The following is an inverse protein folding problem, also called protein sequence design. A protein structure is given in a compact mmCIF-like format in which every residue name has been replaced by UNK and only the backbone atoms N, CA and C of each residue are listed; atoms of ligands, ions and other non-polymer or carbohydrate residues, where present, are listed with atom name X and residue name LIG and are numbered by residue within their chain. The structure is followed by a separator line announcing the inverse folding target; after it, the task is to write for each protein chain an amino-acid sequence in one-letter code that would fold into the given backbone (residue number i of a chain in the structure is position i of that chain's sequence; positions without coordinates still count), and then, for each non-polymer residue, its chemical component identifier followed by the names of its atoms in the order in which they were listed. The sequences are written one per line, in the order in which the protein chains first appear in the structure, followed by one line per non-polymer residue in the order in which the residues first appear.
data_IF_304485406044
#
_entry.id   IF_304485406044
#
_cell.length_a   1.000
_cell.length_b   1.000
_cell.length_c   1.000
_cell.angle_alpha   90.00
_cell.angle_beta   90.00
_cell.angle_gamma   90.00
#
_symmetry.space_group_name_H-M   'P 1'
#
loop_
_entity.id
_entity.type
_entity.pdbx_description
1 polymer ?
#
# COMPACT_ATOMS: atom_id res chain seq x y z
N UNK A 1 32.79 2.50 -60.49
CA UNK A 1 32.66 3.28 -59.62
C UNK A 1 30.66 3.79 -59.46
N UNK A 2 30.47 3.03 -58.31
CA UNK A 2 29.31 4.09 -56.85
C UNK A 2 29.50 3.08 -56.04
N UNK A 3 30.27 3.17 -55.38
CA UNK A 3 29.83 2.72 -53.60
C UNK A 3 28.43 3.07 -52.93
N UNK A 4 27.67 2.25 -52.33
CA UNK A 4 26.86 2.65 -51.51
C UNK A 4 27.22 1.21 -50.51
N UNK A 5 27.65 2.16 -49.11
CA UNK A 5 28.19 1.54 -47.71
C UNK A 5 26.87 0.75 -47.13
N UNK A 6 26.47 -0.32 -46.88
CA UNK A 6 25.82 -1.36 -46.23
C UNK A 6 26.85 -1.01 -44.60
N UNK A 7 25.95 -0.23 -43.69
CA UNK A 7 26.39 -0.47 -41.91
C UNK A 7 25.99 -1.81 -41.75
N UNK A 8 26.74 -2.04 -40.35
CA UNK A 8 26.31 -3.23 -39.94
C UNK A 8 25.48 -3.04 -39.03
N UNK A 9 24.33 -3.84 -38.75
CA UNK A 9 23.29 -3.44 -37.99
C UNK A 9 23.97 -4.08 -36.16
N UNK A 10 24.29 -3.48 -35.32
CA UNK A 10 24.87 -3.27 -34.30
C UNK A 10 23.36 -4.26 -33.55
N UNK A 11 23.63 -5.87 -33.34
CA UNK A 11 22.66 -6.57 -32.34
C UNK A 11 23.31 -6.28 -31.47
N UNK A 12 22.78 -5.17 -30.42
CA UNK A 12 23.24 -5.41 -28.97
C UNK A 12 22.30 -6.41 -27.86
N UNK A 13 23.29 -7.60 -28.03
CA UNK A 13 22.54 -8.58 -27.22
C UNK A 13 22.47 -7.85 -25.92
N UNK A 14 21.14 -8.16 -25.46
CA UNK A 14 20.35 -7.74 -23.75
C UNK A 14 21.11 -8.57 -22.91
N UNK A 15 22.69 -8.35 -22.37
CA UNK A 15 23.10 -8.97 -21.77
C UNK A 15 21.85 -8.55 -19.89
N UNK A 16 21.25 -9.98 -19.99
CA UNK A 16 20.86 -10.67 -18.37
C UNK A 16 22.03 -9.89 -17.81
N UNK A 17 21.67 -8.60 -16.60
CA UNK A 17 22.22 -8.72 -15.36
C UNK A 17 22.15 -9.40 -14.43
N UNK A 18 22.96 -10.33 -14.09
CA UNK A 18 22.81 -12.02 -12.76
C UNK A 18 22.58 -10.26 -11.58
N UNK A 19 21.47 -10.15 -10.98
CA UNK A 19 21.09 -9.51 -9.67
C UNK A 19 21.72 -10.53 -8.83
N UNK A 20 22.66 -10.70 -8.46
CA UNK A 20 23.82 -11.57 -7.35
C UNK A 20 23.49 -11.27 -6.03
N UNK A 21 21.90 -11.39 -5.01
CA UNK A 21 21.43 -10.97 -4.31
C UNK A 21 22.90 -11.52 -2.86
N UNK A 22 23.75 -10.38 -2.82
CA UNK A 22 25.00 -10.86 -1.50
C UNK A 22 24.13 -10.68 -0.72
N UNK A 23 24.08 -11.34 0.28
CA UNK A 23 23.54 -12.37 1.30
C UNK A 23 23.47 -10.93 2.45
N UNK A 24 22.39 -10.83 2.59
CA UNK A 24 22.20 -9.61 3.75
C UNK A 24 22.77 -10.25 4.95
N UNK A 25 23.67 -9.95 5.99
CA UNK A 25 24.35 -9.98 7.00
C UNK A 25 23.01 -10.00 7.81
N UNK A 26 22.95 -11.14 8.84
CA UNK A 26 21.92 -10.83 9.65
C UNK A 26 22.52 -10.57 10.99
N UNK A 27 22.26 -9.44 11.01
CA UNK A 27 21.85 -8.16 12.49
C UNK A 27 20.59 -7.40 12.93
N UNK A 28 20.25 -7.54 13.21
CA UNK A 28 19.10 -6.86 14.16
C UNK A 28 18.34 -6.49 15.35
N UNK A 29 19.53 -5.96 16.13
CA UNK A 29 18.63 -5.89 17.47
C UNK A 29 18.57 -4.40 17.73
N UNK A 30 18.65 -3.76 16.72
CA UNK A 30 17.66 -2.06 16.50
C UNK A 30 16.53 -2.01 16.13
N UNK A 31 15.53 -0.68 16.84
CA UNK A 31 14.38 -0.63 16.03
C UNK A 31 14.43 -0.40 14.27
N UNK A 32 13.46 -1.55 13.69
CA UNK A 32 13.65 -1.43 12.48
C UNK A 32 12.89 -0.03 12.17
N UNK A 33 13.84 0.58 11.18
CA UNK A 33 13.58 1.84 10.68
C UNK A 33 13.11 1.88 9.57
N UNK A 34 11.75 2.47 9.51
CA UNK A 34 10.65 2.32 8.40
C UNK A 34 10.46 3.21 7.74
N UNK A 35 11.22 3.27 6.19
CA UNK A 35 11.34 4.67 5.65
C UNK A 35 10.95 4.39 4.15
N UNK A 36 9.92 5.31 3.40
CA UNK A 36 9.20 5.04 2.51
C UNK A 36 10.36 4.69 1.19
N UNK A 37 10.90 4.98 1.19
CA UNK A 37 12.20 4.73 -0.24
C UNK A 37 12.62 3.19 -0.38
N UNK A 38 11.87 2.35 0.98
CA UNK A 38 12.61 0.94 0.71
C UNK A 38 10.97 0.67 0.51
N UNK A 39 10.07 1.23 -0.08
CA UNK A 39 8.49 0.94 -0.49
C UNK A 39 8.71 1.45 -1.42
N UNK A 40 9.43 2.32 -2.23
CA UNK A 40 9.45 2.55 -3.42
C UNK A 40 10.66 2.01 -4.35
N UNK A 41 11.57 1.79 -3.45
CA UNK A 41 12.43 0.69 -3.91
C UNK A 41 11.82 -1.04 -4.88
N UNK A 42 10.88 -1.46 -3.44
CA UNK A 42 10.54 -2.92 -3.56
C UNK A 42 9.56 -3.34 -4.68
N UNK A 43 8.85 -1.86 -4.66
CA UNK A 43 7.39 -1.96 -5.65
C UNK A 43 8.17 -1.71 -6.75
N UNK A 44 8.72 -0.59 -7.22
CA UNK A 44 9.53 -0.21 -8.60
C UNK A 44 10.11 -1.50 -8.86
N UNK A 45 10.97 -2.29 -8.40
CA UNK A 45 11.61 -3.62 -8.66
C UNK A 45 10.57 -4.50 -9.12
N UNK A 46 9.94 -4.83 -8.56
CA UNK A 46 8.48 -5.65 -8.78
C UNK A 46 7.24 -5.19 -10.43
N UNK A 47 6.74 -4.10 -10.17
CA UNK A 47 5.82 -3.57 -11.07
C UNK A 47 6.39 -2.39 -12.08
N UNK A 48 7.92 -1.87 -11.59
CA UNK A 48 7.93 -0.94 -13.34
C UNK A 48 8.58 -1.88 -14.51
N UNK A 49 9.00 -2.80 -14.61
CA UNK A 49 8.60 -4.21 -15.97
C UNK A 49 7.89 -4.21 -16.34
N UNK A 50 6.70 -5.48 -15.11
CA UNK A 50 5.62 -6.04 -15.61
C UNK A 50 4.15 -5.30 -15.65
N UNK A 51 4.20 -4.07 -15.07
CA UNK A 51 2.95 -2.99 -15.21
C UNK A 51 3.68 -1.50 -15.77
N UNK A 52 4.52 -0.93 -15.86
CA UNK A 52 4.67 -0.09 -16.40
C UNK A 52 4.22 0.92 -15.06
N UNK A 53 4.30 0.25 -13.73
CA UNK A 53 4.25 1.54 -12.76
C UNK A 53 5.02 1.53 -11.97
N UNK A 54 5.14 3.03 -11.07
CA UNK A 54 6.43 3.23 -10.76
C UNK A 54 5.55 3.78 -9.39
N UNK A 55 6.43 3.53 -8.04
CA UNK A 55 5.52 4.57 -7.15
C UNK A 55 6.53 5.89 -6.99
N UNK A 56 5.86 6.97 -6.69
CA UNK A 56 6.43 8.39 -6.72
C UNK A 56 6.54 8.96 -5.21
N UNK A 57 7.31 9.58 -4.39
CA UNK A 57 6.81 10.51 -3.35
C UNK A 57 6.33 11.77 -4.22
N UNK A 58 4.90 12.33 -3.84
CA UNK A 58 4.41 13.03 -3.89
C UNK A 58 4.43 14.38 -2.69
N UNK A 59 4.15 15.67 -2.83
CA UNK A 59 4.12 16.67 -1.80
C UNK A 59 2.82 16.13 -1.12
N UNK A 60 1.32 17.42 -1.68
CA UNK A 60 0.74 17.33 -0.85
C UNK A 60 -0.70 16.41 -1.01
N UNK A 61 -1.35 15.87 -2.01
CA UNK A 61 -1.81 15.19 -2.16
C UNK A 61 -1.56 13.33 -3.00
N UNK A 62 -2.31 12.52 -2.44
CA UNK A 62 -2.08 11.39 -3.08
C UNK A 62 -2.90 11.40 -4.14
N UNK A 63 -2.81 10.79 -5.62
CA UNK A 63 -2.86 10.51 -6.74
C UNK A 63 -2.55 9.26 -7.66
N UNK A 64 -3.02 8.75 -8.04
CA UNK A 64 -2.40 7.56 -9.35
C UNK A 64 -2.92 8.56 -10.56
N UNK A 65 -1.60 8.31 -11.33
CA UNK A 65 -1.49 8.98 -12.92
C UNK A 65 -1.31 8.34 -14.16
N UNK A 66 -2.00 7.65 -15.15
CA UNK A 66 -1.88 6.53 -15.88
C UNK A 66 -0.92 7.07 -16.85
N UNK A 67 -0.54 6.56 -17.95
CA UNK A 67 0.37 6.56 -18.58
C UNK A 67 -0.12 7.52 -20.11
N UNK A 68 0.63 9.39 -19.88
CA UNK A 68 0.15 10.15 -20.73
C UNK A 68 0.89 9.84 -21.85
N UNK A 69 2.40 9.44 -22.22
CA UNK A 69 2.96 8.98 -23.18
C UNK A 69 3.23 8.00 -23.58
N UNK A 70 3.36 7.07 -25.23
CA UNK A 70 3.56 5.73 -25.56
C UNK A 70 4.66 5.09 -24.80
N UNK A 71 6.00 5.68 -24.19
CA UNK A 71 6.89 4.96 -23.36
C UNK A 71 7.02 5.25 -22.03
N UNK A 72 6.01 5.82 -21.52
CA UNK A 72 6.03 6.69 -20.00
C UNK A 72 5.63 5.72 -18.94
N UNK A 73 5.22 5.87 -17.86
CA UNK A 73 5.31 5.00 -16.66
C UNK A 73 4.15 5.45 -16.37
N UNK A 74 3.17 4.70 -15.92
CA UNK A 74 2.08 5.17 -14.72
C UNK A 74 3.04 5.35 -13.55
N UNK A 75 1.99 6.60 -12.58
CA UNK A 75 2.53 6.51 -11.23
C UNK A 75 1.57 6.46 -10.24
N UNK A 76 2.11 5.73 -9.03
CA UNK A 76 1.24 5.68 -7.84
C UNK A 76 1.79 6.62 -7.09
N UNK A 77 1.50 8.06 -6.79
CA UNK A 77 1.65 8.94 -5.78
C UNK A 77 1.58 9.01 -4.82
N UNK A 78 2.30 9.04 -3.69
CA UNK A 78 1.68 9.01 -1.88
C UNK A 78 2.14 10.59 -1.37
N UNK A 79 1.64 10.76 -0.24
CA UNK A 79 1.65 12.16 0.26
C UNK A 79 2.55 12.14 1.09
N UNK A 80 3.29 13.42 1.27
CA UNK A 80 4.02 13.56 2.59
C UNK A 80 5.40 12.75 2.96
N UNK A 81 5.55 12.13 1.68
CA UNK A 81 6.46 11.07 2.12
C UNK A 81 6.27 9.98 3.54
N UNK A 82 5.30 10.14 3.89
CA UNK A 82 4.95 9.03 4.73
C UNK A 82 4.98 7.52 4.32
N UNK A 83 5.75 6.73 5.05
CA UNK A 83 5.84 5.03 4.98
C UNK A 83 4.04 4.92 4.77
N UNK A 84 3.29 4.75 5.84
CA UNK A 84 1.97 4.60 6.16
C UNK A 84 0.93 5.36 4.83
N UNK A 85 1.40 6.09 4.21
CA UNK A 85 0.51 6.81 3.38
C UNK A 85 1.20 6.12 1.84
N UNK A 86 2.48 5.62 1.97
CA UNK A 86 3.17 4.57 0.84
C UNK A 86 2.31 3.56 0.72
N UNK A 87 1.77 3.08 1.69
CA UNK A 87 1.31 1.62 1.92
C UNK A 87 0.34 1.65 1.70
N UNK A 88 -0.33 2.78 2.56
CA UNK A 88 -2.60 2.72 1.46
C UNK A 88 -2.53 3.29 -0.39
N UNK A 89 -1.03 3.96 -0.63
CA UNK A 89 -1.48 3.90 -2.07
C UNK A 89 -1.20 2.59 -2.71
N UNK A 90 -0.37 1.67 -2.57
CA UNK A 90 0.46 0.66 -3.05
C UNK A 90 -1.18 -0.31 -2.67
N UNK A 91 -1.90 -0.31 -1.56
CA UNK A 91 -3.09 -0.98 -1.60
C UNK A 91 -4.21 -0.77 -2.32
N UNK A 92 -4.41 0.65 -2.32
CA UNK A 92 -5.45 0.80 -3.37
C UNK A 92 -5.62 0.78 -5.06
N UNK A 93 -3.85 0.78 -5.17
CA UNK A 93 -3.16 0.43 -7.05
C UNK A 93 -3.64 -1.22 -7.04
N UNK A 94 -3.38 -2.14 -5.95
CA UNK A 94 -3.61 -3.87 -6.08
C UNK A 94 -5.22 -3.94 -6.07
N UNK A 95 -6.14 -3.37 -5.45
CA UNK A 95 -7.21 -3.22 -5.79
C UNK A 95 -7.92 -3.02 -7.16
N UNK A 96 -7.05 -1.99 -7.71
CA UNK A 96 -7.93 -1.30 -9.18
C UNK A 96 -7.39 -2.15 -10.33
N UNK A 97 -8.41 -2.85 -10.97
CA UNK A 97 -8.40 -3.51 -12.26
C UNK A 97 -7.74 -3.10 -13.11
N UNK A 98 -7.40 -3.40 -14.51
CA UNK A 98 -6.33 -3.34 -15.63
C UNK A 98 -7.49 -2.01 -16.07
N UNK A 99 -8.94 -2.16 -16.31
CA UNK A 99 -9.42 -0.40 -16.68
C UNK A 99 -9.44 0.42 -15.95
N UNK A 100 -9.49 0.57 -14.34
CA UNK A 100 -9.41 1.29 -13.80
C UNK A 100 -7.94 2.04 -13.95
N UNK A 101 -7.39 1.67 -13.99
CA UNK A 101 -5.72 1.85 -14.00
C UNK A 101 -5.32 2.66 -15.55
N UNK A 102 -6.48 2.58 -16.47
CA UNK A 102 -6.25 3.70 -17.69
C UNK A 102 -6.70 5.44 -17.25
N UNK A 103 -7.18 5.23 -15.99
CA UNK A 103 -8.14 6.59 -15.36
C UNK A 103 -7.31 7.34 -14.49
N UNK A 104 -7.18 8.31 -14.75
CA UNK A 104 -7.27 8.90 -13.26
C UNK A 104 -7.46 9.00 -12.47
N UNK A 105 -6.94 8.81 -10.78
CA UNK A 105 -7.32 8.43 -9.87
C UNK A 105 -8.23 6.99 -9.55
N UNK A 106 -7.56 6.20 -10.55
CA UNK A 106 -8.35 4.69 -10.77
C UNK A 106 -10.36 4.71 -11.10
N UNK A 107 -10.42 6.61 -11.35
CA UNK A 107 -11.88 6.71 -11.67
C UNK A 107 -12.51 6.61 -10.54
N UNK A 108 -12.42 6.68 -9.29
CA UNK A 108 -12.92 7.20 -8.15
C UNK A 108 -13.50 8.36 -7.60
N UNK A 109 -14.89 8.21 -7.73
CA UNK A 109 -15.26 10.00 -7.51
C UNK A 109 -14.52 10.63 -5.94
N UNK A 110 -14.01 12.03 -6.05
CA UNK A 110 -13.23 12.96 -5.06
C UNK A 110 -14.39 13.39 -3.96
N UNK A 111 -14.31 12.57 -2.86
CA UNK A 111 -15.28 13.37 -1.70
C UNK A 111 -14.44 13.91 -0.75
N UNK A 112 -14.09 14.90 -0.81
CA UNK A 112 -13.41 15.94 0.65
C UNK A 112 -14.37 15.58 2.11
N UNK A 113 -12.98 15.85 3.18
CA UNK A 113 -13.90 16.00 4.25
C UNK A 113 -14.74 16.74 4.83
N UNK A 114 -15.79 16.13 5.34
CA UNK A 114 -17.18 16.81 5.98
C UNK A 114 -18.29 16.06 5.51
N UNK A 115 -18.25 14.64 5.38
CA UNK A 115 -18.74 14.01 4.46
C UNK A 115 -20.40 13.82 5.76
N UNK A 116 -21.17 13.50 4.83
CA UNK A 116 -22.99 12.96 5.76
C UNK A 116 -22.61 11.45 5.60
N UNK A 117 -23.48 11.15 6.92
CA UNK A 117 -23.63 9.84 7.52
C UNK A 117 -23.11 8.69 6.06
N UNK A 118 -24.39 8.77 5.39
CA UNK A 118 -24.58 8.13 4.03
C UNK A 118 -23.49 7.80 3.03
N UNK A 119 -22.70 9.27 2.58
CA UNK A 119 -21.62 9.21 1.90
C UNK A 119 -20.35 8.62 2.63
N UNK A 120 -20.33 8.56 4.41
CA UNK A 120 -19.45 8.02 4.97
C UNK A 120 -19.23 6.57 4.37
N UNK A 121 -20.41 6.16 5.11
CA UNK A 121 -20.91 4.55 4.77
C UNK A 121 -20.71 3.55 3.36
N UNK A 122 -20.94 4.88 2.35
CA UNK A 122 -20.58 4.36 1.15
C UNK A 122 -18.81 4.42 0.80
N UNK A 123 -17.97 5.15 1.23
CA UNK A 123 -16.63 5.43 1.38
C UNK A 123 -16.45 4.49 2.03
N UNK A 124 -16.88 3.73 3.62
CA UNK A 124 -15.92 3.10 4.32
C UNK A 124 -16.34 1.55 3.42
N UNK A 125 -17.46 1.20 3.16
CA UNK A 125 -17.74 0.34 1.56
C UNK A 125 -16.50 -0.17 0.33
N UNK A 126 -15.75 0.50 0.36
CA UNK A 126 -14.91 0.48 -0.60
C UNK A 126 -13.85 0.34 0.24
N UNK A 127 -12.91 0.94 1.22
CA UNK A 127 -12.14 0.77 1.91
C UNK A 127 -11.78 -0.25 2.35
N UNK A 128 -12.78 -0.78 3.04
CA UNK A 128 -12.47 -2.49 3.72
C UNK A 128 -11.55 -2.86 2.85
N UNK A 129 -11.41 -3.06 1.33
CA UNK A 129 -10.39 -4.02 0.75
C UNK A 129 -8.72 -3.31 1.08
N UNK A 130 -9.29 -1.88 0.26
CA UNK A 130 -7.59 -1.33 0.30
C UNK A 130 -7.13 -1.56 2.23
N UNK A 131 -7.63 -1.09 3.03
CA UNK A 131 -6.96 -1.06 4.50
C UNK A 131 -6.84 -2.33 5.11
N UNK A 132 -7.56 -3.83 4.48
CA UNK A 132 -7.29 -4.85 5.11
C UNK A 132 -6.16 -4.81 3.93
N UNK A 133 -5.34 -4.63 2.96
CA UNK A 133 -4.13 -5.14 2.15
C UNK A 133 -3.36 -4.04 3.27
N UNK A 134 -3.64 -2.62 3.40
CA UNK A 134 -2.63 -2.00 3.95
C UNK A 134 -2.25 -2.17 5.46
N UNK A 135 -3.42 -2.78 6.00
CA UNK A 135 -2.66 -3.84 7.42
C UNK A 135 -2.00 -4.75 6.94
N UNK A 136 -2.02 -5.84 6.42
CA UNK A 136 -1.27 -7.20 5.89
C UNK A 136 0.19 -6.57 5.49
N UNK A 137 0.31 -5.35 4.54
CA UNK A 137 1.41 -5.00 4.51
C UNK A 137 2.39 -4.08 5.21
N UNK A 138 1.61 -3.48 6.34
CA UNK A 138 2.14 -2.84 7.74
C UNK A 138 2.64 -4.18 8.57
N UNK A 139 1.53 -5.42 8.53
CA UNK A 139 2.02 -6.25 9.38
C UNK A 139 3.09 -6.95 8.41
N UNK A 140 3.57 -7.22 7.62
CA UNK A 140 4.88 -7.94 6.57
C UNK A 140 6.05 -7.16 7.07
N UNK A 141 5.30 -5.41 6.76
CA UNK A 141 6.80 -4.58 7.55
C UNK A 141 7.26 -4.50 8.58
N UNK A 142 6.51 -5.23 9.63
CA UNK A 142 6.33 -4.87 11.27
C UNK A 142 6.39 -3.63 11.60
N UNK A 143 5.73 -2.64 10.18
CA UNK A 143 4.97 -1.49 10.97
C UNK A 143 3.52 -1.60 11.63
N UNK A 144 3.34 -0.20 11.91
CA UNK A 144 2.16 -0.08 13.14
C UNK A 144 0.70 0.18 12.53
N UNK A 145 0.00 -0.68 12.04
CA UNK A 145 -1.37 0.11 11.07
C UNK A 145 -2.08 0.50 12.00
N UNK A 146 -2.98 1.82 11.63
CA UNK A 146 -4.07 2.38 11.72
C UNK A 146 -5.38 2.72 11.09
N UNK A 147 -6.45 2.57 11.54
CA UNK A 147 -7.82 2.57 10.51
C UNK A 147 -7.53 3.55 10.43
N UNK A 148 -7.96 4.26 9.43
CA UNK A 148 -8.41 5.66 8.80
C UNK A 148 -9.89 5.75 8.66
N UNK A 149 -10.66 6.77 9.34
CA UNK A 149 -12.12 6.69 8.89
C UNK A 149 -11.96 7.73 7.47
N UNK A 150 -10.88 8.56 8.00
CA UNK A 150 -10.39 9.86 6.76
C UNK A 150 -11.85 11.01 7.11
N UNK A 151 -12.53 11.39 8.22
CA UNK A 151 -13.26 12.19 8.02
C UNK A 151 -13.29 13.09 9.18
N UNK A 152 -12.62 14.01 9.07
CA UNK A 152 -11.64 14.87 10.44
C UNK A 152 -13.13 16.40 10.66
N UNK A 153 -13.62 17.09 9.24
CA UNK A 153 -14.50 17.46 9.50
C UNK A 153 -15.73 17.32 9.06
N UNK A 154 -15.48 16.27 9.20
CA UNK A 154 -17.46 15.44 9.66
C UNK A 154 -17.49 15.07 10.98
N UNK A 155 -18.73 14.06 11.01
CA UNK A 155 -19.02 13.08 11.85
C UNK A 155 -18.29 12.02 12.52
N UNK A 156 -17.08 11.66 11.78
CA UNK A 156 -16.13 10.46 11.68
C UNK A 156 -16.68 9.49 11.04
N UNK A 157 -16.41 8.65 11.39
CA UNK A 157 -17.01 6.92 11.04
C UNK A 157 -18.58 6.98 11.15
N UNK A 158 -19.10 6.47 10.02
CA UNK A 158 -20.53 6.17 10.26
C UNK A 158 -20.94 5.23 11.32
N UNK A 159 -20.30 3.62 11.46
CA UNK A 159 -20.02 2.77 12.13
C UNK A 159 -19.02 2.22 12.35
N UNK A 160 -18.15 2.48 13.20
CA UNK A 160 -16.30 2.60 13.72
C UNK A 160 -16.15 1.23 14.11
N UNK A 161 -16.88 0.73 14.28
CA UNK A 161 -16.37 -0.89 15.22
C UNK A 161 -17.07 -1.60 13.76
N UNK A 162 -18.31 -1.09 12.98
CA UNK A 162 -18.30 -2.18 12.02
C UNK A 162 -17.46 -2.08 10.93
N UNK A 163 -17.09 -1.11 10.13
CA UNK A 163 -15.75 -1.04 9.29
C UNK A 163 -14.36 -1.83 10.38
N UNK A 164 -14.04 -1.25 11.15
CA UNK A 164 -12.92 -2.01 11.44
C UNK A 164 -13.13 -3.54 11.61
N UNK A 165 -14.31 -3.83 12.35
CA UNK A 165 -14.39 -5.88 12.24
C UNK A 165 -14.58 -6.06 10.98
N UNK A 166 -14.75 -5.16 10.19
CA UNK A 166 -15.00 -5.65 8.04
C UNK A 166 -13.68 -5.70 7.82
N UNK A 167 -13.07 -4.72 7.92
CA UNK A 167 -11.48 -4.72 7.67
C UNK A 167 -10.63 -6.10 8.38
N UNK A 168 -10.53 -6.30 9.50
CA UNK A 168 -10.24 -7.06 9.77
C UNK A 168 -11.19 -8.81 9.57
N UNK A 169 -11.99 -8.65 9.03
CA UNK A 169 -12.40 -10.11 8.85
C UNK A 169 -12.05 -10.36 7.16
N UNK A 170 -12.21 -9.08 6.06
CA UNK A 170 -11.64 -9.36 5.23
C UNK A 170 -9.82 -9.87 4.52
N UNK A 171 -8.99 -9.06 6.44
CA UNK A 171 -7.75 -9.61 6.39
C UNK A 171 -7.41 -10.84 6.35
N UNK A 172 -8.19 -11.07 7.80
CA UNK A 172 -7.91 -12.83 7.65
C UNK A 172 -8.26 -13.60 6.75
N UNK A 173 -9.59 -13.65 5.85
CA UNK A 173 -9.80 -13.66 4.73
C UNK A 173 -8.41 -13.87 3.49
N UNK A 174 -7.86 -12.73 3.80
CA UNK A 174 -6.79 -12.72 2.45
C UNK A 174 -5.58 -13.73 3.52
N UNK A 175 -5.32 -13.36 4.55
CA UNK A 175 -4.33 -14.28 5.09
C UNK A 175 -4.54 -15.82 4.70
N UNK A 176 -5.91 -16.66 5.36
CA UNK A 176 -6.18 -17.57 5.29
C UNK A 176 -6.50 -18.41 3.37
N UNK A 177 -6.91 -17.61 2.57
CA UNK A 177 -7.33 -17.67 0.76
C UNK A 177 -5.96 -17.18 0.36
N UNK A 178 -5.19 -16.01 0.31
CA UNK A 178 -3.99 -15.53 -0.13
C UNK A 178 -4.49 -14.20 -0.76
N UNK A 179 -3.90 -13.53 -1.45
CA UNK A 179 -4.01 -12.03 -1.63
C UNK A 179 -4.22 -12.35 -3.38
N UNK A 180 -4.49 -11.21 -3.40
CA UNK A 180 -4.70 -10.03 -5.03
C UNK A 180 -3.28 -10.68 -5.34
N UNK A 181 -3.15 -10.84 -6.64
CA UNK A 181 -1.62 -11.70 -7.44
C UNK A 181 -0.35 -10.30 -7.03
N UNK A 182 -0.70 -9.35 -7.68
CA UNK A 182 -0.07 -7.77 -7.10
C UNK A 182 -0.07 -7.72 -5.62
N UNK A 183 -0.59 -7.61 -4.45
CA UNK A 183 -0.70 -7.56 -2.91
C UNK A 183 -0.06 -8.51 -2.85
N UNK A 184 0.03 -10.08 -2.73
CA UNK A 184 0.44 -11.59 -2.79
C UNK A 184 2.01 -11.42 -3.24
N UNK A 185 2.49 -10.56 -4.30
CA UNK A 185 3.73 -10.62 -4.60
C UNK A 185 4.52 -9.17 -4.00
N UNK A 186 4.05 -7.69 -3.49
CA UNK A 186 4.49 -7.55 -2.60
C UNK A 186 4.48 -7.57 -1.47
N UNK A 187 3.32 -8.11 -0.30
CA UNK A 187 3.54 -8.33 0.70
C UNK A 187 4.62 -9.49 0.55
N UNK A 188 4.89 -10.64 -0.10
CA UNK A 188 5.57 -11.43 0.10
C UNK A 188 7.21 -11.16 -0.23
N UNK A 189 7.68 -9.50 -0.96
CA UNK A 189 8.46 -9.14 -0.73
C UNK A 189 8.87 -8.12 0.17
N UNK A 190 7.37 -7.76 0.90
CA UNK A 190 7.93 -7.32 2.53
C UNK A 190 8.27 -7.64 3.42
N UNK A 191 8.05 -9.19 3.69
CA UNK A 191 8.38 -10.16 4.29
C UNK A 191 9.65 -10.49 4.39
N UNK A 192 10.45 -10.57 2.98
CA UNK A 192 12.04 -10.94 2.78
C UNK A 192 12.42 -9.85 3.19
N UNK A 193 12.19 -8.65 3.04
CA UNK A 193 13.02 -7.58 3.19
C UNK A 193 13.24 -7.09 4.77
N UNK A 194 11.73 -6.95 5.23
CA UNK A 194 12.07 -6.97 7.32
C UNK A 194 12.30 -8.17 8.33
N UNK A 195 12.38 -9.30 6.95
CA UNK A 195 12.59 -10.63 7.90
C UNK A 195 11.26 -11.02 9.23
N UNK A 196 10.24 -10.91 8.74
CA UNK A 196 9.18 -10.78 9.15
C UNK A 196 8.44 -11.95 9.49
N UNK A 197 8.19 -12.87 8.61
CA UNK A 197 7.69 -13.97 8.32
C UNK A 197 7.34 -14.81 9.45
N UNK A 198 8.73 -15.28 10.06
CA UNK A 198 8.80 -16.25 11.28
C UNK A 198 7.62 -16.09 12.28
N UNK A 199 7.19 -14.88 12.47
CA UNK A 199 6.58 -13.88 13.79
C UNK A 199 4.90 -13.44 13.05
N UNK A 200 4.53 -14.04 11.89
CA UNK A 200 2.92 -13.37 11.43
C UNK A 200 1.83 -14.00 11.98
N UNK A 201 1.69 -15.18 12.13
CA UNK A 201 0.67 -15.55 13.16
C UNK A 201 0.29 -14.86 14.75
N UNK A 202 1.86 -14.75 15.76
CA UNK A 202 1.46 -14.02 16.18
C UNK A 202 1.37 -12.50 16.41
N UNK A 203 1.86 -12.07 15.36
CA UNK A 203 1.67 -10.28 14.91
C UNK A 203 0.45 -10.43 14.78
N UNK A 204 -0.22 -10.94 13.98
CA UNK A 204 -1.40 -10.83 13.26
C UNK A 204 -2.22 -10.88 15.29
N UNK A 205 -2.09 -12.17 15.29
CA UNK A 205 -2.91 -12.15 16.78
C UNK A 205 -3.12 -10.81 17.58
N UNK A 206 -1.78 -9.96 17.47
CA UNK A 206 -1.58 -8.91 18.41
C UNK A 206 -2.69 -8.12 17.56
N UNK A 207 -1.90 -7.35 16.45
CA UNK A 207 -2.88 -6.87 15.68
C UNK A 207 -4.60 -6.89 15.54
N UNK A 208 -4.68 -7.97 15.41
CA UNK A 208 -6.21 -8.17 15.88
C UNK A 208 -6.93 -7.67 17.14
N UNK A 209 -6.12 -8.28 18.51
CA UNK A 209 -6.49 -8.00 20.00
C UNK A 209 -6.53 -6.51 19.62
N UNK A 210 -5.60 -5.67 19.60
CA UNK A 210 -5.24 -4.07 19.81
C UNK A 210 -6.45 -3.57 19.25
N UNK A 211 -6.65 -3.75 17.93
CA UNK A 211 -7.60 -2.88 16.70
C UNK A 211 -9.30 -3.66 17.55
N UNK A 212 -9.02 -4.83 17.81
CA UNK A 212 -10.62 -4.85 18.69
C UNK A 212 -10.87 -4.04 20.00
N UNK A 213 -9.57 -3.89 20.89
CA UNK A 213 -9.91 -2.96 22.17
C UNK A 213 -9.31 -1.54 21.97
N UNK A 214 -8.70 -1.11 20.93
CA UNK A 214 -8.71 0.44 20.70
C UNK A 214 -9.14 1.21 21.29
N UNK A 215 -10.34 0.85 21.08
CA UNK A 215 -12.13 1.96 21.82
C UNK A 215 -11.93 1.91 23.73
N UNK A 216 -11.31 0.92 23.91
CA UNK A 216 -11.43 0.72 25.78
C UNK A 216 -10.78 2.18 26.09
N UNK A 217 -9.07 2.30 25.70
CA UNK A 217 -8.73 3.35 25.73
C UNK A 217 -9.20 5.27 25.07
N UNK A 218 -9.61 5.01 24.71
CA UNK A 218 -10.68 6.24 24.27
C UNK A 218 -12.17 6.86 24.98
N UNK A 219 -12.38 5.78 25.38
CA UNK A 219 -13.72 6.13 26.02
C UNK A 219 -13.27 6.33 27.62
N UNK A 220 -12.24 5.97 28.26
CA UNK A 220 -11.93 6.21 29.07
C UNK A 220 -11.33 7.59 29.69
N UNK A 221 -10.57 7.86 28.59
CA UNK A 221 -10.37 9.42 28.82
C UNK A 221 -11.36 10.66 28.71
N UNK A 222 -12.71 10.41 28.46
CA UNK A 222 -13.76 11.04 28.34
C UNK A 222 -14.67 11.17 29.46
N UNK A 223 -14.41 10.63 30.49
CA UNK A 223 -15.34 11.35 31.60
C UNK A 223 -14.57 12.59 32.62
N UNK A 224 -15.19 13.64 32.11
CA UNK A 224 -15.24 14.70 33.15
C UNK A 224 -14.90 14.51 34.48
N UNK A 225 -13.81 14.87 35.21
CA UNK A 225 -14.21 14.90 36.70
C UNK A 225 -15.36 15.71 36.48
N UNK A 226 -16.00 15.32 37.78
CA UNK A 226 -17.19 16.19 38.27
C UNK A 226 -16.88 17.26 39.03
N UNK A 227 -17.88 18.57 38.59
CA UNK A 227 -16.92 19.41 39.68
C UNK A 227 -17.06 19.16 40.90
#
# INVERSE_FOLDING_TARGET
MHEVGSKPVDTMLWRKFPLVLAALKSHNSQPMNHNPDDLIMLFNDLFRESYRTILVRGSEEPEYLPVSEPEGLARVVFAHGFFASALHEIAHWCIAGEHRRTMYDYGYWYCPDGRTPEQQQAFEQVEVKPQAIECLFSLAAGFRFHISVDNLAGGGAADGDAFRLNVLNQASDYLACGLPRRAQQFYDSLLQFYSTGARIDETWARVKTRLLTAEQEYDQSRIPEPL
#
